data_IF_609900582356
#
_entry.id   IF_609900582356
#
_cell.length_a   1.000
_cell.length_b   1.000
_cell.length_c   1.000
_cell.angle_alpha   90.00
_cell.angle_beta   90.00
_cell.angle_gamma   90.00
#
_symmetry.space_group_name_H-M   'P 1'
#
loop_
_entity.id
_entity.type
_entity.pdbx_description
1 polymer ?
#
# COMPACT_ATOMS: atom_id res chain seq x y z
N UNK A 1 16.95 -19.05 -18.24
CA UNK A 1 16.56 -18.31 -17.94
C UNK A 1 16.57 -17.82 -16.08
N UNK A 2 17.49 -16.38 -16.11
CA UNK A 2 18.17 -16.36 -15.04
C UNK A 2 16.98 -15.62 -13.88
N UNK A 3 16.78 -16.01 -12.76
CA UNK A 3 16.17 -15.22 -12.11
C UNK A 3 16.49 -13.87 -11.03
N UNK A 4 16.48 -12.63 -11.42
CA UNK A 4 16.77 -11.67 -10.84
C UNK A 4 15.87 -11.31 -9.65
N UNK A 5 16.58 -11.72 -8.32
CA UNK A 5 16.00 -10.90 -7.23
C UNK A 5 15.17 -9.13 -7.29
N UNK A 6 13.97 -8.97 -7.37
CA UNK A 6 13.15 -7.53 -7.10
C UNK A 6 13.13 -6.84 -6.18
N UNK A 7 12.89 -7.79 -4.98
CA UNK A 7 13.51 -7.00 -3.28
C UNK A 7 13.24 -7.75 -2.40
N UNK A 8 13.44 -7.52 -1.02
CA UNK A 8 13.57 -8.32 0.31
C UNK A 8 13.06 -7.55 0.77
N UNK A 9 11.87 -8.38 2.18
CA UNK A 9 11.66 -7.45 2.99
C UNK A 9 11.92 -8.27 4.59
N UNK A 10 12.14 -8.20 5.36
CA UNK A 10 12.89 -8.74 6.95
C UNK A 10 11.97 -8.19 8.10
N UNK A 11 11.86 -9.21 8.80
CA UNK A 11 11.22 -9.08 10.02
C UNK A 11 12.28 -9.40 11.09
N UNK A 12 12.17 -8.93 11.80
CA UNK A 12 13.29 -9.23 12.87
C UNK A 12 12.63 -9.14 14.44
N UNK A 13 12.67 -9.75 15.40
CA UNK A 13 11.93 -9.88 16.26
C UNK A 13 12.36 -9.74 17.72
N UNK A 14 12.11 -8.03 18.31
CA UNK A 14 13.40 -7.40 18.89
C UNK A 14 12.58 -7.67 20.40
N UNK A 15 11.36 -7.89 20.62
CA UNK A 15 10.85 -8.31 21.64
C UNK A 15 9.74 -9.56 21.64
N UNK A 16 8.27 -9.57 23.05
CA UNK A 16 7.61 -10.73 23.21
C UNK A 16 6.72 -10.41 22.34
N UNK A 17 6.39 -9.10 21.96
CA UNK A 17 5.19 -8.61 21.09
C UNK A 17 5.81 -7.26 20.10
N UNK A 18 7.02 -7.42 19.53
CA UNK A 18 7.64 -6.59 18.75
C UNK A 18 8.70 -6.88 17.93
N UNK A 19 8.66 -6.43 16.69
CA UNK A 19 9.56 -6.75 15.94
C UNK A 19 10.12 -5.61 15.04
N UNK A 20 11.38 -5.31 14.49
CA UNK A 20 11.82 -4.67 13.36
C UNK A 20 11.29 -5.24 12.24
N UNK A 21 11.08 -4.29 11.48
CA UNK A 21 10.08 -3.95 9.72
C UNK A 21 11.20 -3.41 8.42
N UNK A 22 11.90 -3.86 7.72
CA UNK A 22 12.65 -3.24 6.81
C UNK A 22 12.08 -3.95 5.00
N UNK A 23 12.25 -2.90 4.21
CA UNK A 23 12.37 -3.36 2.71
C UNK A 23 13.13 -2.42 2.28
N UNK A 24 13.22 -3.56 0.64
CA UNK A 24 14.15 -2.66 -0.08
C UNK A 24 14.09 -3.59 -1.41
N UNK A 25 13.59 -2.88 -2.74
CA UNK A 25 13.33 -2.88 -3.77
C UNK A 25 14.17 -2.36 -4.85
N UNK A 26 14.41 -3.13 -6.30
CA UNK A 26 15.23 -2.35 -7.28
C UNK A 26 14.49 -1.40 -7.69
N UNK A 27 14.72 -0.68 -8.36
CA UNK A 27 14.74 1.24 -8.81
C UNK A 27 13.38 0.64 -10.16
N UNK A 28 14.05 -0.41 -10.33
CA UNK A 28 13.23 -0.67 -12.17
C UNK A 28 11.71 -1.74 -11.85
N UNK A 29 11.89 -1.67 -10.31
CA UNK A 29 10.56 -2.27 -10.05
C UNK A 29 9.68 -1.75 -8.94
N UNK A 30 10.31 -0.40 -8.88
CA UNK A 30 9.39 1.04 -8.03
C UNK A 30 8.05 0.94 -9.13
N UNK A 31 7.20 1.63 -7.48
CA UNK A 31 5.41 1.59 -8.34
C UNK A 31 5.18 0.56 -8.74
N UNK A 32 5.91 -0.45 -8.99
CA UNK A 32 5.10 -1.97 -9.61
C UNK A 32 4.26 -2.76 -8.35
N UNK A 33 4.30 -2.22 -7.04
CA UNK A 33 3.89 -2.80 -6.21
C UNK A 33 4.27 -4.13 -5.00
N UNK A 34 5.61 -4.23 -5.67
CA UNK A 34 6.35 -5.06 -4.70
C UNK A 34 6.20 -5.13 -3.31
N UNK A 35 6.97 -3.88 -3.37
CA UNK A 35 7.21 -3.39 -1.55
C UNK A 35 5.93 -3.75 -0.94
N UNK A 36 4.68 -3.13 -1.45
CA UNK A 36 3.34 -3.59 -0.97
C UNK A 36 3.15 -5.23 -0.66
N UNK A 37 3.47 -5.95 -1.86
CA UNK A 37 3.33 -7.55 -1.42
C UNK A 37 4.17 -7.88 -0.96
N UNK A 38 5.33 -7.27 -0.65
CA UNK A 38 6.35 -7.61 0.59
C UNK A 38 5.97 -7.90 1.58
N UNK A 39 5.44 -6.35 1.82
CA UNK A 39 5.09 -5.83 3.39
C UNK A 39 3.70 -6.85 3.93
N UNK A 40 2.82 -6.97 3.27
CA UNK A 40 1.30 -7.45 3.13
C UNK A 40 1.42 -8.90 3.55
N UNK A 41 2.80 -10.04 3.15
CA UNK A 41 3.22 -11.29 3.60
C UNK A 41 3.68 -10.92 4.51
N UNK A 42 4.14 -9.81 4.54
CA UNK A 42 5.19 -10.09 6.06
C UNK A 42 4.49 -9.59 7.16
N UNK A 43 3.15 -8.77 7.30
CA UNK A 43 2.16 -8.40 8.28
C UNK A 43 1.44 -9.72 8.90
N UNK A 44 1.24 -10.33 7.51
CA UNK A 44 0.75 -12.02 8.16
C UNK A 44 1.40 -13.24 8.79
N UNK A 45 2.98 -13.10 8.53
CA UNK A 45 3.51 -13.33 9.46
C UNK A 45 4.03 -12.91 10.47
N UNK A 46 3.48 -11.49 10.83
CA UNK A 46 4.27 -11.05 11.91
C UNK A 46 3.07 -11.40 13.12
N UNK A 47 1.61 -11.21 12.15
CA UNK A 47 0.28 -11.30 12.94
C UNK A 47 0.59 -12.99 13.45
N UNK A 48 0.75 -13.94 12.85
CA UNK A 48 0.44 -15.34 12.73
C UNK A 48 2.11 -15.84 14.30
N UNK A 49 2.57 -14.88 14.27
CA UNK A 49 3.95 -14.57 15.06
C UNK A 49 3.56 -13.94 16.26
N UNK A 50 2.21 -13.49 16.57
CA UNK A 50 1.94 -12.78 17.81
C UNK A 50 2.66 -11.57 17.95
N UNK A 51 3.40 -10.50 17.05
CA UNK A 51 3.40 -9.84 16.94
C UNK A 51 2.41 -8.54 16.96
N UNK A 52 2.30 -7.46 18.11
CA UNK A 52 1.63 -6.51 17.83
C UNK A 52 2.22 -4.73 17.54
N UNK A 53 3.15 -5.19 17.60
CA UNK A 53 3.71 -3.96 16.90
C UNK A 53 5.30 -3.65 15.94
N UNK A 54 5.18 -2.89 15.13
CA UNK A 54 5.99 -3.16 13.91
C UNK A 54 7.00 -1.92 14.00
N UNK A 55 8.09 -1.91 13.97
CA UNK A 55 8.93 -0.30 13.85
C UNK A 55 9.70 -0.59 13.26
N UNK A 56 9.81 0.53 12.07
CA UNK A 56 10.84 0.72 10.66
C UNK A 56 11.34 2.33 11.18
N UNK A 57 12.67 1.82 10.83
CA UNK A 57 13.29 3.23 10.55
C UNK A 57 13.70 4.16 9.30
N UNK A 58 13.06 5.09 9.08
CA UNK A 58 12.97 5.47 7.30
C UNK A 58 13.54 6.86 7.33
N UNK A 59 14.69 7.49 6.87
CA UNK A 59 15.20 8.71 6.70
C UNK A 59 13.85 9.41 6.01
N UNK A 60 13.91 10.63 6.92
CA UNK A 60 12.72 11.67 6.54
C UNK A 60 12.79 12.26 5.38
N UNK A 61 13.45 11.95 4.78
CA UNK A 61 13.37 12.66 3.41
C UNK A 61 13.14 11.20 2.28
N UNK A 62 12.68 10.00 2.95
CA UNK A 62 12.96 8.73 1.75
C UNK A 62 11.08 9.07 1.86
N UNK A 63 10.58 9.97 1.52
CA UNK A 63 8.60 9.86 1.49
C UNK A 63 7.77 8.90 0.51
N UNK A 64 8.95 8.37 -0.02
CA UNK A 64 8.30 7.02 -1.29
C UNK A 64 8.26 5.94 0.16
N UNK A 65 9.36 5.74 0.90
CA UNK A 65 8.79 4.61 1.98
C UNK A 65 8.36 5.19 3.25
N UNK A 66 8.06 6.34 3.18
CA UNK A 66 6.73 6.72 4.48
C UNK A 66 5.16 6.67 3.87
N UNK A 67 5.19 6.86 2.51
CA UNK A 67 4.11 6.51 1.64
C UNK A 67 3.32 5.47 1.66
N UNK A 68 5.24 4.51 1.24
CA UNK A 68 4.50 2.94 1.86
C UNK A 68 4.21 2.42 2.95
N UNK A 69 4.77 2.89 4.06
CA UNK A 69 4.43 2.04 5.31
C UNK A 69 2.56 2.93 5.88
N UNK A 70 2.72 4.25 5.36
CA UNK A 70 1.29 5.01 5.72
C UNK A 70 0.34 3.78 4.72
N UNK A 71 0.42 3.71 3.72
CA UNK A 71 -0.23 2.91 2.84
C UNK A 71 -0.45 1.13 3.62
N UNK A 72 0.60 0.70 3.97
CA UNK A 72 0.68 -0.91 4.32
C UNK A 72 0.13 -1.43 5.60
N UNK A 73 0.37 0.06 6.61
CA UNK A 73 0.32 -0.22 8.48
C UNK A 73 -0.72 0.61 8.90
N UNK A 74 -2.16 0.55 9.76
CA UNK A 74 -1.97 0.80 10.57
C UNK A 74 -1.06 2.18 11.48
N UNK A 75 -1.00 3.26 12.13
CA UNK A 75 -0.26 4.19 11.77
C UNK A 75 0.19 3.89 13.75
N UNK A 76 1.13 3.85 14.36
CA UNK A 76 1.25 4.32 15.93
C UNK A 76 2.27 5.48 16.18
N UNK A 77 2.48 5.65 17.27
CA UNK A 77 3.61 6.88 17.58
C UNK A 77 4.83 7.27 16.78
N UNK A 78 5.12 7.86 16.11
CA UNK A 78 6.31 8.26 15.57
C UNK A 78 7.14 8.95 16.52
N UNK A 79 8.72 8.58 16.74
CA UNK A 79 10.00 9.23 17.23
C UNK A 79 10.84 9.39 15.91
N UNK A 80 11.31 11.13 16.29
CA UNK A 80 11.98 11.41 15.35
C UNK A 80 13.48 11.59 16.38
N UNK A 81 14.46 10.44 15.73
CA UNK A 81 15.95 10.62 15.82
C UNK A 81 16.32 11.42 15.12
N UNK A 82 16.91 12.55 15.24
CA UNK A 82 18.12 13.37 13.83
C UNK A 82 17.04 13.22 13.02
N UNK A 83 17.58 12.79 11.84
CA UNK A 83 16.77 12.78 10.25
C UNK A 83 16.17 11.38 10.07
N UNK A 84 16.28 10.16 10.77
CA UNK A 84 15.23 8.98 11.00
C UNK A 84 14.35 9.64 11.81
N UNK A 85 13.30 8.75 10.96
CA UNK A 85 11.83 8.50 11.30
C UNK A 85 12.03 7.47 12.44
N UNK A 86 11.89 6.80 13.21
CA UNK A 86 11.00 5.75 13.77
C UNK A 86 9.35 5.73 13.58
N UNK A 87 8.90 4.73 12.92
CA UNK A 87 7.52 4.25 12.55
C UNK A 87 7.51 3.19 13.36
N UNK A 88 6.17 3.62 14.26
CA UNK A 88 4.84 2.50 14.83
C UNK A 88 4.30 1.68 13.90
N UNK A 89 4.17 1.07 13.74
CA UNK A 89 3.24 -0.08 12.88
C UNK A 89 2.23 -0.90 13.39
N UNK A 90 1.01 -0.89 12.90
CA UNK A 90 -0.10 -1.82 13.85
C UNK A 90 -0.20 -3.32 13.45
N UNK A 91 0.28 -4.24 12.74
CA UNK A 91 -0.29 -5.04 12.20
C UNK A 91 -1.45 -5.86 11.92
N UNK A 92 -2.09 -6.11 11.55
CA UNK A 92 -3.35 -6.80 11.67
C UNK A 92 -4.58 -5.88 11.84
N UNK A 93 -4.38 -4.49 12.67
CA UNK A 93 -5.07 -3.60 12.30
C UNK A 93 -5.83 -2.98 10.84
N UNK A 94 -6.32 -3.11 10.34
CA UNK A 94 -6.64 -2.79 8.77
C UNK A 94 -6.29 -1.11 8.82
N UNK A 95 -5.15 -0.51 8.07
CA UNK A 95 -5.46 0.81 7.53
C UNK A 95 -6.70 0.25 6.56
N UNK A 96 -8.22 0.91 6.46
CA UNK A 96 -8.82 0.85 5.51
C UNK A 96 -7.98 2.22 4.63
N UNK A 97 -7.82 1.19 3.05
CA UNK A 97 -7.48 1.39 2.31
C UNK A 97 -9.02 1.64 1.45
N UNK A 98 -8.84 3.40 0.98
CA UNK A 98 -10.00 3.91 0.54
C UNK A 98 -9.81 2.78 -1.47
N UNK A 99 -10.60 1.77 -1.44
CA UNK A 99 -10.59 0.60 -2.66
C UNK A 99 -10.42 1.90 -3.79
N UNK A 100 -9.51 1.14 -4.72
CA UNK A 100 -9.11 2.35 -5.94
C UNK A 100 -10.18 2.79 -6.28
N UNK A 101 -9.91 4.33 -7.00
CA UNK A 101 -10.79 4.75 -7.52
C UNK A 101 -10.98 4.00 -8.84
N UNK A 102 -12.08 3.80 -8.92
CA UNK A 102 -12.55 2.72 -10.18
C UNK A 102 -12.52 3.49 -11.35
N UNK A 103 -11.45 2.92 -12.33
CA UNK A 103 -11.11 3.34 -13.86
C UNK A 103 -12.48 4.29 -14.39
N UNK A 104 -12.38 5.13 -14.87
CA UNK A 104 -13.75 6.00 -15.49
C UNK A 104 -14.52 4.90 -16.31
N UNK A 105 -15.26 4.67 -16.21
CA UNK A 105 -16.08 3.75 -17.02
C UNK A 105 -16.40 4.81 -18.46
N UNK A 106 -15.87 4.24 -19.83
CA UNK A 106 -16.38 4.40 -21.20
C UNK A 106 -17.87 5.13 -21.05
N UNK A 107 -18.01 6.89 -21.62
CA UNK A 107 -19.04 6.79 -21.70
C UNK A 107 -20.02 6.38 -22.63
N UNK A 108 -21.12 5.40 -21.58
CA UNK A 108 -21.77 5.25 -23.02
C UNK A 108 -22.65 5.98 -24.04
N UNK A 109 -22.74 5.27 -25.35
CA UNK A 109 -22.80 6.47 -26.57
C UNK A 109 -24.39 6.26 -26.53
N UNK A 110 -24.81 6.88 -26.46
CA UNK A 110 -26.42 7.81 -26.51
C UNK A 110 -26.65 7.17 -28.14
N UNK A 111 -27.69 6.11 -28.05
CA UNK A 111 -28.30 6.10 -29.13
C UNK A 111 -29.16 6.87 -29.66
N UNK A 112 -29.29 7.90 -31.04
CA UNK A 112 -30.10 8.66 -31.10
C UNK A 112 -31.66 7.65 -31.28
N UNK A 113 -32.47 8.17 -30.74
CA UNK A 113 -34.07 7.91 -31.20
C UNK A 113 -34.68 8.71 -31.86
N UNK A 114 -34.79 7.99 -32.69
CA UNK A 114 -35.37 8.30 -34.15
C UNK A 114 -36.70 8.69 -33.26
N UNK A 115 -37.09 10.16 -33.90
CA UNK A 115 -38.81 10.73 -33.27
C UNK A 115 -39.17 10.57 -34.67
N UNK A 116 -40.59 9.58 -34.35
CA UNK A 116 -41.15 9.67 -35.65
C UNK A 116 -42.05 10.78 -36.18
N UNK A 117 -42.29 11.20 -37.09
CA UNK A 117 -42.76 12.47 -37.62
C UNK A 117 -44.55 12.04 -37.08
N UNK A 118 -44.97 12.88 -36.84
CA UNK A 118 -46.34 13.29 -37.42
C UNK A 118 -46.82 13.64 -38.27
N UNK A 119 -48.29 13.46 -38.59
CA UNK A 119 -48.70 13.87 -39.92
C UNK A 119 -49.80 15.31 -39.74
N UNK A 120 -49.63 16.38 -40.07
CA UNK A 120 -50.79 17.09 -40.39
C UNK A 120 -51.75 17.07 -40.56
N UNK A 121 -52.77 17.66 -39.54
CA UNK A 121 -54.18 17.68 -39.81
C UNK A 121 -55.11 19.45 -39.51
N UNK A 122 -55.43 19.81 -40.15
CA UNK A 122 -56.32 20.75 -39.50
C UNK A 122 -55.45 22.25 -40.26
#
# INVERSE_FOLDING_TARGET
MERRPLGIARLIRTGPAEAEVSVAVVDDAHRNGVARRLLAELERRACAAGVRELHANVLAENTAALALFRASFAQGPCVVEGDVLRLTCLPGRRARWPARPGRPGRPARRRRGRRRATPATG
#
